data_IF_806514525174
#
_entry.id   IF_806514525174
#
_cell.length_a   1.000
_cell.length_b   1.000
_cell.length_c   1.000
_cell.angle_alpha   90.00
_cell.angle_beta   90.00
_cell.angle_gamma   90.00
#
_symmetry.space_group_name_H-M   'P 1'
#
loop_
_entity.id
_entity.type
_entity.pdbx_description
1 polymer ?
#
# COMPACT_ATOMS: atom_id res chain seq x y z
N UNK A 1 -15.46 -6.13 -3.80
CA UNK A 1 -16.94 -6.20 -4.01
C UNK A 1 -17.50 -5.18 -3.10
N UNK A 2 -17.38 -4.86 -1.33
CA UNK A 2 -18.47 -4.71 -0.91
C UNK A 2 -18.30 -3.13 -1.50
N UNK A 3 -18.35 -2.66 -2.02
CA UNK A 3 -18.70 -1.00 -2.33
C UNK A 3 -19.12 -1.34 -4.17
N UNK A 4 -19.71 -2.24 -4.77
CA UNK A 4 -20.08 -3.02 -6.05
C UNK A 4 -21.47 -2.30 -6.00
N UNK A 5 -22.51 -2.73 -5.23
CA UNK A 5 -23.95 -2.00 -5.20
C UNK A 5 -24.24 -0.84 -4.31
N UNK A 6 -23.07 -0.13 -3.78
CA UNK A 6 -23.50 0.86 -2.87
C UNK A 6 -23.61 2.08 -3.80
N UNK A 7 -24.88 3.02 -3.30
CA UNK A 7 -24.90 4.62 -4.34
C UNK A 7 -23.92 5.34 -3.48
N UNK A 8 -23.53 5.32 -2.87
CA UNK A 8 -22.26 6.11 -2.17
C UNK A 8 -21.37 5.89 -2.06
N UNK A 9 -20.18 5.75 -3.01
CA UNK A 9 -18.55 5.00 -3.22
C UNK A 9 -17.64 5.95 -1.96
N UNK A 10 -16.89 5.06 -1.14
CA UNK A 10 -15.62 5.68 -0.65
C UNK A 10 -14.39 5.58 -1.62
N UNK A 11 -13.79 6.31 -1.57
CA UNK A 11 -12.33 5.87 -2.07
C UNK A 11 -11.70 5.76 -1.58
N UNK A 12 -10.86 4.67 -1.50
CA UNK A 12 -9.05 4.56 -1.19
C UNK A 12 -8.28 5.20 -1.98
N UNK A 13 -7.13 5.69 -1.41
CA UNK A 13 -6.00 6.60 -2.13
C UNK A 13 -4.66 6.09 -1.21
N UNK A 14 -3.71 5.79 -2.08
CA UNK A 14 -2.43 5.50 -1.73
C UNK A 14 -1.13 6.30 -2.57
N UNK A 15 -0.78 6.24 -1.98
CA UNK A 15 0.74 6.87 -2.35
C UNK A 15 2.72 6.02 -1.72
N UNK A 16 3.39 5.64 -2.29
CA UNK A 16 4.65 5.33 -1.89
C UNK A 16 5.97 6.31 -2.07
N UNK A 17 6.45 6.92 -1.67
CA UNK A 17 7.38 8.19 -1.77
C UNK A 17 8.61 7.14 -1.54
N UNK A 18 9.35 7.15 -3.10
CA UNK A 18 10.66 7.06 -3.03
C UNK A 18 12.13 8.02 -3.34
N UNK A 19 13.15 7.38 -2.89
CA UNK A 19 14.12 8.44 -3.07
C UNK A 19 15.39 7.34 -3.58
N UNK A 20 16.37 8.30 -4.42
CA UNK A 20 17.45 7.36 -5.15
C UNK A 20 16.90 6.82 -5.97
N UNK A 21 18.50 6.01 -6.37
CA UNK A 21 18.24 4.87 -7.70
C UNK A 21 17.80 3.53 -7.47
N UNK A 22 18.15 3.44 -5.92
CA UNK A 22 17.27 2.11 -5.66
C UNK A 22 15.64 2.19 -5.08
N UNK A 23 15.32 3.12 -5.58
CA UNK A 23 13.84 3.35 -5.06
C UNK A 23 13.26 3.17 -3.25
N UNK A 24 14.39 3.60 -2.47
CA UNK A 24 14.28 3.62 -1.02
C UNK A 24 12.94 4.09 -0.33
N UNK A 25 11.96 3.26 0.12
CA UNK A 25 10.83 4.24 0.55
C UNK A 25 10.82 4.91 1.95
N UNK A 26 10.82 5.73 1.43
CA UNK A 26 10.83 6.86 2.80
C UNK A 26 9.63 7.38 3.25
N UNK A 27 8.39 7.47 2.56
CA UNK A 27 7.14 7.34 3.20
C UNK A 27 6.13 6.75 2.34
N UNK A 28 4.80 6.74 2.86
CA UNK A 28 4.13 5.94 2.82
C UNK A 28 2.61 6.31 3.10
N UNK A 29 1.86 6.96 2.68
CA UNK A 29 0.56 7.53 2.42
C UNK A 29 -0.77 7.09 2.44
N UNK A 30 -2.11 7.06 3.05
CA UNK A 30 -2.94 5.76 2.44
C UNK A 30 -4.23 6.51 3.14
N UNK A 31 -5.23 7.01 2.50
CA UNK A 31 -6.83 6.73 3.21
C UNK A 31 -7.77 5.81 2.60
N UNK A 32 -8.61 5.17 3.57
CA UNK A 32 -9.40 4.20 3.27
C UNK A 32 -9.69 3.77 3.87
N UNK A 33 -10.66 2.15 4.04
CA UNK A 33 -11.14 1.53 4.67
C UNK A 33 -10.36 0.23 4.87
N UNK A 34 -9.84 0.28 6.12
CA UNK A 34 -8.55 -0.85 6.75
C UNK A 34 -7.65 -0.30 6.81
N UNK A 35 -7.39 0.78 6.40
CA UNK A 35 -5.51 1.59 6.79
C UNK A 35 -4.76 1.80 8.08
N UNK A 36 -6.07 1.89 9.32
CA UNK A 36 -6.16 1.79 10.69
C UNK A 36 -5.05 0.31 10.98
N UNK A 37 -5.52 -0.81 10.60
CA UNK A 37 -4.96 -2.02 10.78
C UNK A 37 -3.50 -2.65 9.32
N UNK A 38 -3.73 -1.82 8.48
CA UNK A 38 -2.87 -1.86 6.96
C UNK A 38 -1.65 -1.49 7.35
N UNK A 39 -1.68 -0.46 8.04
CA UNK A 39 -0.25 0.02 8.27
C UNK A 39 0.76 -0.38 9.29
N UNK A 40 0.32 -1.22 9.87
CA UNK A 40 1.66 -1.95 11.05
C UNK A 40 2.78 -2.50 10.30
N UNK A 41 2.09 -3.31 9.46
CA UNK A 41 3.00 -4.52 8.52
C UNK A 41 4.08 -3.62 8.05
N UNK A 42 2.87 -2.64 7.34
CA UNK A 42 4.57 -1.63 5.95
C UNK A 42 5.56 -0.44 6.71
N UNK A 43 4.55 -0.30 8.06
CA UNK A 43 5.72 0.55 9.23
C UNK A 43 6.47 -0.38 9.40
N UNK A 44 6.91 -1.78 9.59
CA UNK A 44 8.02 -2.31 9.96
C UNK A 44 8.77 -2.91 8.13
N UNK A 45 8.74 -3.09 7.20
CA UNK A 45 9.26 -2.70 6.22
C UNK A 45 10.24 -1.81 5.81
N UNK A 46 9.27 -0.59 6.24
CA UNK A 46 10.40 0.90 5.87
C UNK A 46 11.33 0.94 6.94
N UNK A 47 10.56 0.58 8.30
CA UNK A 47 12.06 0.83 9.44
C UNK A 47 13.27 -0.09 9.01
N UNK A 48 12.82 -1.27 8.66
CA UNK A 48 13.80 -2.07 7.45
C UNK A 48 14.85 -1.71 6.28
N UNK A 49 14.54 -0.24 6.23
CA UNK A 49 14.63 -0.10 4.55
C UNK A 49 14.63 -0.66 3.10
N UNK A 50 13.24 -0.92 3.65
CA UNK A 50 12.52 -1.77 2.09
C UNK A 50 12.61 -0.24 0.88
N UNK A 51 12.95 -1.07 0.04
CA UNK A 51 13.03 -0.15 -1.65
C UNK A 51 11.57 -0.75 -2.29
N UNK A 52 11.21 0.27 -3.38
CA UNK A 52 10.24 -0.17 -4.30
C UNK A 52 10.31 -1.80 -4.68
N UNK A 53 11.39 -2.45 -5.01
CA UNK A 53 11.69 -3.82 -5.18
C UNK A 53 11.18 -4.79 -4.56
N UNK A 54 11.00 -4.47 -2.96
CA UNK A 54 11.04 -5.12 -1.94
C UNK A 54 9.37 -5.53 -2.05
N UNK A 55 8.58 -4.38 -2.00
CA UNK A 55 7.40 -4.56 -2.49
C UNK A 55 6.72 -5.00 -3.54
N UNK A 56 7.48 -4.95 -4.85
CA UNK A 56 6.58 -5.51 -6.00
C UNK A 56 7.56 -6.96 -6.11
N UNK A 57 8.01 -7.30 -4.96
CA UNK A 57 8.87 -9.03 -5.00
C UNK A 57 7.89 -9.83 -3.76
N UNK A 58 6.45 -8.69 -3.78
CA UNK A 58 5.74 -9.75 -2.43
C UNK A 58 4.50 -9.72 -3.08
N UNK A 59 4.13 -11.11 -3.07
CA UNK A 59 2.84 -11.76 -3.60
C UNK A 59 1.74 -10.89 -3.27
N UNK A 60 0.77 -10.42 -3.93
CA UNK A 60 -0.59 -10.09 -3.30
C UNK A 60 -1.61 -10.39 -3.14
N UNK A 61 -2.44 -10.27 -1.77
CA UNK A 61 -3.21 -10.88 -1.12
C UNK A 61 -4.16 -10.43 -1.50
N UNK A 62 -5.39 -11.29 -2.72
CA UNK A 62 -6.34 -11.03 -2.92
C UNK A 62 -7.97 -11.51 -2.44
N UNK A 63 -8.72 -11.02 -2.37
CA UNK A 63 -9.07 -9.78 -2.57
C UNK A 63 -9.36 -8.50 -1.72
N UNK A 64 -7.81 -7.45 -1.71
CA UNK A 64 -7.77 -6.59 -0.65
C UNK A 64 -7.34 -5.26 -0.87
N UNK A 65 -7.68 -4.25 -0.05
CA UNK A 65 -7.12 -3.20 -0.64
C UNK A 65 -5.33 -3.04 -0.22
N UNK A 66 -5.10 -3.81 0.59
CA UNK A 66 -3.69 -4.14 0.86
C UNK A 66 -2.72 -4.43 -0.20
N UNK A 67 -3.07 -5.32 -1.23
CA UNK A 67 -2.25 -5.74 -2.25
C UNK A 67 -2.38 -4.17 -3.52
N UNK A 68 -3.02 -3.45 -3.52
CA UNK A 68 -2.50 -2.40 -4.31
C UNK A 68 -1.06 -1.27 -3.97
N UNK A 69 -0.63 -1.49 -2.64
CA UNK A 69 0.59 -1.27 -2.39
C UNK A 69 1.44 -1.84 -2.76
N UNK A 70 1.29 -3.10 -3.27
CA UNK A 70 2.63 -3.95 -3.57
C UNK A 70 2.05 -4.15 -5.35
N UNK A 71 1.53 -3.66 -5.80
CA UNK A 71 1.02 -3.61 -7.25
C UNK A 71 1.31 -2.59 -7.92
N UNK A 72 1.80 -1.33 -6.94
CA UNK A 72 1.60 -0.22 -7.81
C UNK A 72 2.73 -0.12 -9.01
N UNK A 73 3.03 0.76 -9.88
CA UNK A 73 3.79 1.14 -10.73
C UNK A 73 3.83 2.30 -11.46
#
# INVERSE_FOLDING_TARGET
MYHAITTRKTQCVMKLVCVGKEEKVVGLHMQGLGCDEMLQGFAVAIKMGATKADFDGTIAIHPTSSEELVTLR
#
